data_IF_542999036613
#
_entry.id   IF_542999036613
#
_cell.length_a   1.000
_cell.length_b   1.000
_cell.length_c   1.000
_cell.angle_alpha   90.00
_cell.angle_beta   90.00
_cell.angle_gamma   90.00
#
_symmetry.space_group_name_H-M   'P 1'
#
loop_
_entity.id
_entity.type
_entity.pdbx_description
1 polymer ?
#
# COMPACT_ATOMS: atom_id res chain seq x y z
N UNK A 1 34.65 12.17 54.34
CA UNK A 1 33.94 11.37 53.68
C UNK A 1 32.97 12.14 52.31
N UNK A 2 33.51 12.29 50.72
CA UNK A 2 32.13 12.97 49.83
C UNK A 2 31.83 12.39 49.24
N UNK A 3 30.71 11.86 49.37
CA UNK A 3 29.77 11.37 48.68
C UNK A 3 29.38 12.01 47.15
N UNK A 4 29.75 11.34 46.21
CA UNK A 4 29.74 12.06 44.67
C UNK A 4 28.65 11.08 44.26
N UNK A 5 27.20 11.59 44.13
CA UNK A 5 26.31 11.44 43.34
C UNK A 5 26.41 11.23 41.61
N UNK A 6 26.83 10.53 41.04
CA UNK A 6 26.70 10.35 39.72
C UNK A 6 25.41 10.28 39.46
N UNK A 7 24.58 11.63 38.67
CA UNK A 7 23.57 11.81 37.99
C UNK A 7 23.91 10.77 36.55
N UNK A 8 23.06 9.90 36.17
CA UNK A 8 23.39 9.56 35.23
C UNK A 8 21.91 9.94 34.09
N UNK A 9 22.50 11.07 33.39
CA UNK A 9 21.51 11.45 32.30
C UNK A 9 20.83 10.58 31.41
N UNK A 10 19.83 9.87 31.44
CA UNK A 10 19.43 9.61 30.20
C UNK A 10 19.24 10.18 29.56
N UNK A 11 19.78 9.94 27.87
CA UNK A 11 19.47 10.95 26.96
C UNK A 11 18.40 10.36 26.14
N UNK A 12 17.29 10.58 26.22
CA UNK A 12 16.33 9.94 25.53
C UNK A 12 16.32 10.43 23.78
N UNK A 13 16.71 9.81 23.23
CA UNK A 13 16.59 9.65 21.35
C UNK A 13 15.50 9.60 21.52
N UNK A 14 14.55 11.03 20.82
CA UNK A 14 13.52 11.02 20.68
C UNK A 14 13.56 10.87 19.10
N UNK A 15 13.38 9.81 18.82
CA UNK A 15 13.17 8.95 17.10
C UNK A 15 11.98 10.17 16.95
N UNK A 16 12.32 10.71 15.82
CA UNK A 16 10.99 11.68 15.22
C UNK A 16 10.29 10.15 13.98
N UNK A 17 9.27 9.93 14.39
CA UNK A 17 8.80 9.65 13.10
C UNK A 17 8.38 10.50 11.99
N UNK A 18 8.97 10.28 11.00
CA UNK A 18 8.81 10.65 9.59
C UNK A 18 7.83 9.87 9.17
N UNK A 19 6.61 10.77 8.69
CA UNK A 19 5.56 10.31 8.12
C UNK A 19 6.16 9.16 6.66
N UNK A 20 5.49 7.95 6.76
CA UNK A 20 6.22 7.34 5.80
C UNK A 20 5.71 7.66 4.22
N UNK A 21 6.69 7.91 3.52
CA UNK A 21 6.17 8.08 1.74
C UNK A 21 5.55 7.03 1.36
N UNK A 22 4.44 7.17 0.86
CA UNK A 22 3.91 6.40 -0.49
C UNK A 22 4.69 5.82 -1.30
N UNK A 23 5.43 5.03 -1.34
CA UNK A 23 5.95 4.34 -3.13
C UNK A 23 4.86 4.18 -4.27
N UNK A 24 3.90 4.43 -3.81
CA UNK A 24 3.06 4.46 -4.79
C UNK A 24 3.03 5.39 -5.65
N UNK A 25 3.04 5.71 -6.87
CA UNK A 25 2.62 7.00 -7.85
C UNK A 25 1.14 6.66 -7.81
N UNK A 26 0.53 8.67 -7.57
CA UNK A 26 -0.92 8.26 -7.71
C UNK A 26 -1.92 7.28 -7.69
N UNK A 27 -1.76 7.13 -6.42
CA UNK A 27 -2.53 6.09 -5.49
C UNK A 27 -3.90 6.46 -5.45
N UNK A 28 -4.34 7.68 -5.40
CA UNK A 28 -5.73 8.20 -5.42
C UNK A 28 -5.93 8.39 -7.07
N UNK A 29 -5.37 8.40 -8.15
CA UNK A 29 -5.78 8.60 -9.51
C UNK A 29 -5.88 10.25 -9.75
N UNK A 30 -5.75 10.85 -8.37
CA UNK A 30 -5.89 12.70 -9.23
C UNK A 30 -4.79 13.69 -9.69
N UNK A 31 -3.75 12.67 -10.39
CA UNK A 31 -3.12 13.02 -11.37
C UNK A 31 -4.18 13.38 -12.83
N UNK A 32 -5.01 12.65 -12.87
CA UNK A 32 -6.50 12.41 -13.85
C UNK A 32 -7.06 13.72 -13.86
N UNK A 33 -7.49 14.65 -14.50
CA UNK A 33 -8.54 15.95 -14.31
C UNK A 33 -9.83 15.06 -14.71
N UNK A 34 -10.62 14.93 -14.06
CA UNK A 34 -12.18 14.27 -14.25
C UNK A 34 -13.32 14.89 -13.72
N UNK A 35 -13.81 15.22 -14.15
CA UNK A 35 -15.06 16.45 -13.78
C UNK A 35 -15.90 15.71 -13.19
N UNK A 36 -16.43 16.51 -11.77
CA UNK A 36 -17.33 15.93 -11.14
C UNK A 36 -19.23 15.41 -11.98
N UNK A 37 -19.38 14.63 -11.12
CA UNK A 37 -20.68 13.64 -12.32
C UNK A 37 -20.34 12.83 -13.77
N UNK A 38 -19.21 13.01 -13.61
CA UNK A 38 -18.66 12.14 -15.17
C UNK A 38 -17.55 11.30 -14.85
N UNK A 39 -17.25 9.94 -16.13
CA UNK A 39 -16.87 8.99 -16.12
C UNK A 39 -16.11 9.13 -17.45
N UNK A 40 -14.87 8.17 -17.64
CA UNK A 40 -13.87 8.31 -18.52
C UNK A 40 -13.02 6.85 -18.28
N UNK A 41 -12.47 6.65 -20.05
CA UNK A 41 -11.29 5.28 -19.89
C UNK A 41 -10.17 6.15 -20.45
N UNK A 42 -9.07 5.55 -19.85
CA UNK A 42 -7.52 6.27 -19.63
C UNK A 42 -6.63 4.87 -20.10
N UNK A 43 -5.69 5.57 -21.33
CA UNK A 43 -5.15 4.34 -21.49
C UNK A 43 -3.76 4.37 -20.67
N UNK A 44 -3.53 5.41 -20.25
CA UNK A 44 -1.86 5.99 -19.27
C UNK A 44 -2.87 6.74 -18.43
N UNK A 45 -2.22 5.94 -17.07
CA UNK A 45 -2.37 6.65 -15.96
C UNK A 45 -1.02 6.85 -15.14
N UNK A 46 -0.66 7.80 -14.43
CA UNK A 46 0.71 7.96 -14.16
C UNK A 46 1.16 6.77 -12.72
N UNK A 47 2.09 6.32 -13.41
CA UNK A 47 2.89 4.89 -12.65
C UNK A 47 2.16 3.63 -12.67
N UNK A 48 0.58 3.37 -13.18
CA UNK A 48 -0.34 2.24 -13.63
C UNK A 48 0.40 1.77 -14.96
N UNK A 49 -0.05 0.32 -14.87
CA UNK A 49 -0.06 -0.75 -15.97
C UNK A 49 -1.43 -1.16 -16.33
N UNK A 50 -2.28 -1.00 -17.23
CA UNK A 50 -3.90 -1.81 -17.14
C UNK A 50 -3.57 -2.71 -18.31
N UNK A 51 -4.03 -3.71 -17.53
CA UNK A 51 -4.52 -4.99 -18.67
C UNK A 51 -5.52 -5.49 -18.25
N UNK A 52 -6.02 -6.46 -19.21
CA UNK A 52 -7.10 -7.23 -19.32
C UNK A 52 -6.49 -8.70 -18.48
N UNK A 53 -8.01 -9.29 -17.59
CA UNK A 53 -7.42 -10.57 -17.25
C UNK A 53 -6.98 -11.55 -18.97
N UNK A 54 -5.78 -12.05 -17.80
CA UNK A 54 -4.91 -12.84 -19.35
C UNK A 54 -3.67 -12.09 -19.56
N UNK A 55 -3.36 -11.22 -18.70
CA UNK A 55 -1.99 -10.19 -19.57
C UNK A 55 -2.06 -9.50 -20.56
N UNK A 56 -3.30 -9.41 -21.78
CA UNK A 56 -3.20 -8.86 -22.85
C UNK A 56 -3.61 -7.26 -22.48
N UNK A 57 -2.98 -6.42 -23.22
CA UNK A 57 -3.24 -5.03 -23.16
C UNK A 57 -4.83 -4.55 -22.97
N UNK A 58 -5.00 -3.83 -22.16
CA UNK A 58 -6.21 -3.39 -21.92
C UNK A 58 -6.68 -2.79 -23.54
N UNK A 59 -7.87 -3.21 -24.17
CA UNK A 59 -8.56 -1.93 -25.31
C UNK A 59 -9.09 -0.87 -24.86
N UNK A 60 -9.51 -0.59 -24.19
CA UNK A 60 -10.41 0.74 -23.19
C UNK A 60 -9.52 1.39 -22.34
N UNK A 61 -8.47 0.52 -21.92
CA UNK A 61 -8.23 1.57 -20.35
C UNK A 61 -8.56 1.20 -19.33
N UNK A 62 -8.11 2.06 -18.23
CA UNK A 62 -8.87 2.20 -16.81
C UNK A 62 -10.08 3.42 -16.95
N UNK A 63 -11.16 2.85 -16.15
CA UNK A 63 -11.73 3.47 -15.77
C UNK A 63 -11.88 4.04 -14.85
N UNK A 64 -12.32 5.65 -15.15
CA UNK A 64 -11.90 6.67 -13.53
C UNK A 64 -13.41 7.20 -13.42
N UNK A 65 -13.87 8.03 -12.10
CA UNK A 65 -14.73 7.94 -12.01
C UNK A 65 -14.57 9.45 -11.04
N UNK A 66 -15.44 10.53 -10.92
CA UNK A 66 -15.81 11.29 -10.29
C UNK A 66 -17.29 11.14 -10.04
N UNK A 67 -17.74 11.31 -8.55
CA UNK A 67 -19.12 11.52 -8.42
C UNK A 67 -20.18 10.59 -9.16
N UNK A 68 -19.75 9.57 -9.89
CA UNK A 68 -20.45 8.55 -10.68
C UNK A 68 -20.37 7.10 -10.07
N UNK A 69 -21.50 6.95 -9.71
CA UNK A 69 -22.23 5.28 -9.40
C UNK A 69 -20.97 5.40 -7.88
N UNK A 70 -20.96 6.34 -6.92
CA UNK A 70 -20.26 5.85 -5.94
C UNK A 70 -19.68 7.54 -5.55
N UNK A 71 -18.37 7.82 -4.48
CA UNK A 71 -17.73 8.77 -4.03
C UNK A 71 -16.65 8.28 -4.21
N UNK A 72 -15.39 9.53 -4.13
CA UNK A 72 -13.97 8.72 -4.17
C UNK A 72 -14.19 8.45 -2.11
N UNK A 73 -12.74 8.08 -2.02
CA UNK A 73 -12.56 7.31 -0.78
C UNK A 73 -11.26 8.35 -0.27
N UNK A 74 -10.33 9.00 -1.25
CA UNK A 74 -9.47 10.27 -0.88
C UNK A 74 -9.85 11.01 -2.40
N UNK A 75 -9.81 12.25 -2.02
CA UNK A 75 -9.91 13.26 -3.51
C UNK A 75 -10.98 13.30 -3.74
N UNK A 76 -10.80 13.76 -5.30
CA UNK A 76 -11.74 13.17 -6.08
C UNK A 76 -12.38 12.48 -7.19
N UNK A 77 -11.20 11.59 -7.63
CA UNK A 77 -11.49 10.26 -8.65
C UNK A 77 -10.91 9.10 -7.81
N UNK A 78 -11.54 7.44 -8.21
CA UNK A 78 -11.93 6.47 -7.71
C UNK A 78 -11.73 5.82 -9.68
N UNK A 79 -11.33 4.29 -9.27
CA UNK A 79 -11.41 3.67 -10.22
C UNK A 79 -12.61 2.79 -10.31
N UNK A 80 -12.92 2.11 -11.36
CA UNK A 80 -13.38 0.41 -11.72
C UNK A 80 -12.50 -0.43 -12.35
N UNK A 81 -12.55 -1.72 -11.95
CA UNK A 81 -11.69 -3.06 -12.68
C UNK A 81 -12.18 -3.50 -13.63
N UNK A 82 -13.79 -3.29 -13.63
CA UNK A 82 -14.58 -3.95 -14.82
C UNK A 82 -15.31 -2.64 -15.78
N UNK A 83 -14.71 -2.25 -16.33
CA UNK A 83 -15.32 -0.85 -17.13
C UNK A 83 -15.78 -1.16 -18.23
N UNK A 84 -15.35 -2.54 -19.44
CA UNK A 84 -15.68 -2.62 -20.37
C UNK A 84 -15.49 -4.44 -20.34
N UNK A 85 -14.55 -5.27 -19.49
CA UNK A 85 -14.16 -6.22 -19.30
C UNK A 85 -13.06 -6.70 -17.65
N UNK A 86 -13.15 -7.19 -16.98
CA UNK A 86 -12.44 -7.51 -15.76
C UNK A 86 -11.06 -6.93 -16.71
N UNK A 87 -10.65 -5.97 -15.76
CA UNK A 87 -8.82 -5.39 -15.99
C UNK A 87 -8.07 -5.71 -14.72
N UNK A 88 -7.40 -5.37 -15.12
CA UNK A 88 -6.02 -5.89 -14.10
C UNK A 88 -5.19 -4.71 -13.65
N UNK A 89 -4.44 -3.71 -12.86
CA UNK A 89 -3.96 -2.74 -12.89
C UNK A 89 -2.36 -3.04 -11.85
N UNK A 90 -1.18 -2.72 -12.24
CA UNK A 90 0.22 -3.10 -11.87
C UNK A 90 1.08 -1.95 -11.84
N UNK A 91 1.45 -1.88 -10.81
CA UNK A 91 2.57 -0.92 -10.47
C UNK A 91 3.96 -1.37 -9.90
N UNK A 92 5.06 -1.24 -10.20
CA UNK A 92 6.13 -1.81 -9.70
C UNK A 92 7.25 -0.23 -8.57
N UNK A 93 7.57 -0.62 -7.47
CA UNK A 93 8.34 0.53 -6.85
C UNK A 93 9.42 0.05 -6.22
N UNK A 94 10.44 0.72 -5.47
CA UNK A 94 11.86 0.07 -5.13
C UNK A 94 11.79 -0.31 -3.81
N UNK A 95 12.69 -1.34 -3.30
CA UNK A 95 12.14 -1.45 -2.12
C UNK A 95 13.92 -2.10 -1.80
N UNK A 96 13.94 -2.31 -0.39
CA UNK A 96 15.11 -2.80 0.05
C UNK A 96 14.99 -4.30 0.71
N UNK A 97 15.97 -5.34 -0.09
CA UNK A 97 15.72 -6.49 0.53
C UNK A 97 15.78 -6.96 1.73
N UNK A 98 15.04 -7.53 2.31
CA UNK A 98 14.69 -7.45 4.36
C UNK A 98 13.61 -6.93 4.57
N UNK A 99 14.07 -5.65 4.28
CA UNK A 99 12.25 -4.92 4.88
C UNK A 99 11.49 -5.32 4.65
N UNK A 100 10.30 -5.25 5.73
CA UNK A 100 8.99 -5.52 5.58
C UNK A 100 8.04 -4.11 5.21
N UNK A 101 7.38 -4.16 4.20
CA UNK A 101 6.45 -3.27 3.50
C UNK A 101 5.06 -3.55 4.04
N UNK A 102 3.94 -2.49 4.28
CA UNK A 102 2.72 -2.93 4.15
C UNK A 102 2.19 -1.84 2.40
N UNK A 103 1.37 -2.81 1.97
CA UNK A 103 0.31 -2.54 0.86
C UNK A 103 -0.94 -2.12 1.44
N UNK A 104 -1.50 -1.14 1.36
CA UNK A 104 -2.88 -1.07 1.37
C UNK A 104 -3.68 -0.39 0.44
N UNK A 105 -5.22 -0.75 0.16
CA UNK A 105 -5.83 0.14 -0.95
C UNK A 105 -7.29 0.07 -0.14
N UNK A 106 -8.15 1.01 0.02
CA UNK A 106 -9.57 0.74 -0.37
C UNK A 106 -10.42 0.39 -1.41
N UNK A 107 -11.44 -0.44 -1.38
CA UNK A 107 -12.16 -0.93 -2.20
C UNK A 107 -13.78 -0.98 -2.07
N UNK A 108 -15.11 -1.02 -2.70
CA UNK A 108 -16.03 -1.36 -2.27
C UNK A 108 -16.74 -1.41 -3.22
N UNK A 109 -18.07 -2.78 -3.16
CA UNK A 109 -19.39 -2.97 -4.56
C UNK A 109 -19.68 -1.51 -5.05
N UNK A 110 -19.85 -2.04 -6.21
CA UNK A 110 -20.61 -0.36 -7.39
C UNK A 110 -21.80 -0.21 -6.78
N UNK A 111 -22.57 1.06 -6.46
CA UNK A 111 -23.58 1.21 -6.19
C UNK A 111 -24.47 0.40 -7.24
N UNK A 112 -26.19 -0.30 -6.58
CA UNK A 112 -26.73 -1.08 -7.93
C UNK A 112 -26.30 -2.36 -8.25
N UNK A 113 -25.19 -2.86 -8.07
CA UNK A 113 -24.67 -4.03 -8.13
C UNK A 113 -24.93 -5.52 -7.10
N UNK A 114 -24.91 -6.28 -7.39
CA UNK A 114 -25.82 -7.55 -6.35
C UNK A 114 -24.48 -7.49 -5.15
N UNK A 115 -24.25 -7.26 -3.84
CA UNK A 115 -23.22 -7.62 -2.92
C UNK A 115 -22.95 -9.19 -3.04
N UNK A 116 -21.56 -8.86 -3.22
CA UNK A 116 -20.69 -10.29 -3.64
C UNK A 116 -20.77 -10.89 -4.91
N UNK A 117 -21.47 -10.56 -5.45
CA UNK A 117 -21.17 -10.81 -7.20
C UNK A 117 -19.92 -10.66 -8.15
N UNK A 118 -19.30 -9.51 -7.45
CA UNK A 118 -17.88 -8.57 -7.89
C UNK A 118 -17.15 -8.96 -6.72
N UNK A 119 -15.54 -9.38 -6.72
CA UNK A 119 -14.54 -9.55 -6.30
C UNK A 119 -13.34 -8.98 -7.26
N UNK A 120 -11.76 -9.06 -6.32
CA UNK A 120 -10.75 -8.93 -6.43
C UNK A 120 -9.76 -9.89 -6.17
N UNK A 121 -8.56 -10.47 -6.91
CA UNK A 121 -7.33 -11.13 -6.35
C UNK A 121 -6.72 -10.02 -6.35
N UNK A 122 -5.64 -9.60 -5.06
CA UNK A 122 -4.67 -9.05 -5.07
C UNK A 122 -3.27 -9.84 -4.54
N UNK A 123 -2.16 -9.43 -5.50
CA UNK A 123 -0.73 -9.81 -5.45
C UNK A 123 0.17 -8.78 -5.25
N UNK A 124 0.87 -9.46 -4.34
CA UNK A 124 2.83 -8.47 -4.37
C UNK A 124 3.63 -9.63 -4.63
N UNK A 125 4.44 -9.26 -5.53
CA UNK A 125 5.69 -9.82 -6.79
C UNK A 125 6.48 -9.46 -6.27
N UNK A 126 7.88 -10.12 -4.78
CA UNK A 126 8.89 -10.15 -4.69
C UNK A 126 9.87 -10.49 -5.03
N UNK A 127 11.03 -10.37 -5.90
CA UNK A 127 11.64 -10.91 -6.82
C UNK A 127 11.33 -12.35 -7.29
N UNK A 128 10.06 -12.04 -8.60
CA UNK A 128 9.44 -12.90 -8.97
C UNK A 128 8.35 -13.89 -8.44
N UNK A 129 8.54 -13.93 -7.32
CA UNK A 129 7.66 -14.83 -6.39
C UNK A 129 6.68 -14.18 -5.40
N UNK A 130 5.23 -14.95 -5.66
CA UNK A 130 4.17 -14.16 -4.85
C UNK A 130 4.90 -14.07 -3.24
N UNK A 131 4.97 -12.99 -2.58
CA UNK A 131 5.44 -12.86 -1.64
C UNK A 131 4.48 -12.51 -0.69
N UNK A 132 2.88 -12.22 -1.06
CA UNK A 132 1.86 -12.34 -0.62
C UNK A 132 0.54 -12.11 -1.37
N UNK A 133 -0.45 -12.21 -1.06
CA UNK A 133 -1.70 -12.42 -1.87
C UNK A 133 -3.31 -12.37 -0.92
N UNK A 134 -4.37 -11.86 -1.45
CA UNK A 134 -5.48 -11.33 -0.68
C UNK A 134 -6.10 -11.74 -1.98
N UNK A 135 -7.51 -12.04 -1.94
CA UNK A 135 -8.80 -12.67 -2.62
C UNK A 135 -9.62 -11.66 -1.33
N UNK A 136 -10.57 -10.95 -2.49
CA UNK A 136 -11.01 -9.82 -1.63
C UNK A 136 -12.64 -10.21 -2.47
N UNK A 137 -13.90 -9.68 -1.55
CA UNK A 137 -15.45 -9.94 -1.73
C UNK A 137 -15.96 -8.24 -1.96
N UNK A 138 -16.47 -7.91 -3.02
CA UNK A 138 -17.09 -6.52 -2.98
C UNK A 138 -18.40 -6.91 -2.43
N UNK A 139 -18.31 -6.84 -1.03
CA UNK A 139 -19.58 -7.09 -0.47
C UNK A 139 -20.71 -6.27 0.51
N UNK A 140 -19.65 -4.95 0.44
CA UNK A 140 -20.12 -3.95 0.96
C UNK A 140 -20.03 -2.77 0.07
N UNK A 141 -21.60 -1.53 0.39
CA UNK A 141 -21.30 -0.56 -0.14
C UNK A 141 -20.80 0.49 0.18
N UNK A 142 -20.33 0.39 1.14
CA UNK A 142 -19.47 1.42 1.56
C UNK A 142 -17.69 0.87 1.45
N UNK A 143 -16.95 1.89 1.72
CA UNK A 143 -15.50 1.63 1.30
C UNK A 143 -14.56 1.01 2.44
N UNK A 144 -14.47 -0.11 2.39
CA UNK A 144 -13.56 -1.05 3.15
C UNK A 144 -11.61 -0.88 2.93
N UNK A 145 -11.22 -1.05 4.21
CA UNK A 145 -9.42 -1.20 3.67
C UNK A 145 -8.89 -2.73 3.59
N UNK A 146 -8.16 -3.08 2.75
CA UNK A 146 -7.52 -3.84 2.75
C UNK A 146 -5.75 -3.92 2.62
N UNK A 147 -5.57 -4.67 3.42
CA UNK A 147 -3.72 -4.47 3.98
C UNK A 147 -2.99 -5.53 3.45
N UNK A 148 -1.64 -5.86 3.19
CA UNK A 148 -1.17 -6.88 2.39
C UNK A 148 0.68 -6.73 3.57
N UNK A 149 0.81 -7.14 4.26
CA UNK A 149 2.90 -7.09 5.00
C UNK A 149 2.84 -7.92 4.11
N UNK A 150 4.30 -7.52 3.19
CA UNK A 150 5.07 -8.48 3.14
C UNK A 150 6.42 -8.27 3.57
N UNK A 151 7.46 -8.98 3.23
CA UNK A 151 9.17 -8.76 3.37
C UNK A 151 9.40 -8.53 2.01
N UNK A 152 10.14 -7.67 1.82
CA UNK A 152 11.03 -7.80 0.55
C UNK A 152 11.91 -8.68 0.05
N UNK A 153 11.90 -10.05 -0.97
CA UNK A 153 13.01 -10.57 -1.49
C UNK A 153 13.86 -9.68 -2.64
N UNK A 154 13.48 -8.77 -2.91
CA UNK A 154 13.90 -7.94 -4.16
C UNK A 154 14.37 -6.66 -3.88
N UNK A 155 15.25 -6.34 -4.86
CA UNK A 155 15.14 -4.43 -5.00
C UNK A 155 14.14 -3.80 -5.48
N UNK A 156 12.93 -4.31 -6.11
CA UNK A 156 12.02 -3.65 -6.94
C UNK A 156 10.43 -5.34 -6.48
N UNK A 157 9.37 -4.45 -6.06
CA UNK A 157 8.29 -5.37 -5.94
C UNK A 157 7.34 -4.41 -6.76
N UNK A 158 6.25 -5.78 -6.81
CA UNK A 158 5.90 -5.69 -8.05
C UNK A 158 4.18 -5.85 -7.43
N UNK A 159 3.45 -4.47 -7.68
CA UNK A 159 1.96 -4.77 -6.67
C UNK A 159 0.78 -5.09 -7.87
N UNK A 160 0.06 -6.23 -7.91
CA UNK A 160 -1.15 -6.22 -9.08
C UNK A 160 -2.54 -6.60 -8.29
N UNK A 161 -3.77 -5.49 -8.41
CA UNK A 161 -4.94 -6.38 -8.38
C UNK A 161 -5.27 -5.94 -9.67
N UNK A 162 -6.61 -7.15 -9.67
CA UNK A 162 -7.29 -7.61 -10.93
C UNK A 162 -8.77 -8.18 -10.26
N UNK A 163 -9.69 -7.06 -10.77
CA UNK A 163 -11.25 -7.92 -11.06
C UNK A 163 -11.42 -8.87 -11.02
N UNK A 164 -12.05 -9.83 -10.51
CA UNK A 164 -13.63 -11.29 -10.52
C UNK A 164 -14.05 -10.91 -10.78
N UNK A 165 -14.86 -11.78 -11.13
CA UNK A 165 -16.53 -12.10 -11.10
C UNK A 165 -17.36 -11.86 -12.64
N UNK A 166 -18.40 -11.51 -12.59
CA UNK A 166 -18.76 -11.19 -14.07
C UNK A 166 -18.38 -10.08 -14.68
N UNK A 167 -17.88 -9.98 -15.71
CA UNK A 167 -17.42 -9.33 -17.18
C UNK A 167 -18.91 -8.55 -17.74
N UNK A 168 -18.79 -8.06 -16.45
CA UNK A 168 -20.57 -7.21 -17.10
C UNK A 168 -20.57 -5.64 -17.39
N UNK A 169 -19.33 -4.98 -17.17
CA UNK A 169 -18.92 -3.58 -16.99
C UNK A 169 -19.77 -3.06 -15.65
N UNK A 170 -19.18 -4.09 -14.46
CA UNK A 170 -20.02 -3.48 -13.36
C UNK A 170 -19.57 -4.03 -12.19
N UNK A 171 -17.99 -3.42 -12.26
CA UNK A 171 -16.62 -4.06 -11.36
C UNK A 171 -16.35 -3.65 -10.05
N UNK A 172 -16.19 -4.10 -9.30
CA UNK A 172 -15.55 -3.34 -7.98
C UNK A 172 -14.54 -1.99 -7.86
N UNK A 173 -15.06 -0.95 -7.64
CA UNK A 173 -14.20 -0.06 -6.99
C UNK A 173 -12.89 0.25 -6.06
N UNK A 174 -12.37 0.67 -6.29
CA UNK A 174 -10.94 1.57 -5.59
C UNK A 174 -10.51 2.43 -5.63
N UNK A 175 -9.62 2.58 -4.30
CA UNK A 175 -9.06 4.05 -3.88
C UNK A 175 -8.19 3.82 -3.24
N UNK A 176 -7.30 5.26 -2.93
CA UNK A 176 -6.28 5.48 -1.95
C UNK A 176 -5.42 3.86 -2.01
N UNK A 177 -4.25 4.03 -2.93
CA UNK A 177 -3.58 3.11 -2.87
C UNK A 177 -2.56 3.67 -1.96
N UNK A 178 -1.88 2.49 -1.33
CA UNK A 178 -0.33 3.13 -0.50
C UNK A 178 0.31 1.69 -0.33
N UNK A 179 1.59 2.05 -0.98
CA UNK A 179 3.20 1.14 -0.42
C UNK A 179 3.79 2.04 0.28
N UNK A 180 3.92 1.36 1.94
CA UNK A 180 5.13 2.16 2.71
C UNK A 180 6.02 1.01 3.60
N UNK A 181 7.62 1.63 3.48
CA UNK A 181 8.05 0.57 4.57
C UNK A 181 7.49 0.68 5.92
N UNK A 182 7.29 -0.69 6.70
CA UNK A 182 7.11 -0.12 7.55
C UNK A 182 8.09 -0.18 8.94
N UNK A 183 8.15 0.77 9.79
CA UNK A 183 9.17 0.54 10.44
C UNK A 183 9.73 -0.49 11.30
N UNK A 184 11.10 -0.94 11.51
CA UNK A 184 11.49 -1.71 12.25
C UNK A 184 11.46 -1.19 13.70
N UNK A 185 10.62 -2.74 14.36
CA UNK A 185 10.46 -2.34 15.73
C UNK A 185 11.92 -1.05 16.64
N UNK A 186 11.09 -0.29 17.44
CA UNK A 186 12.05 0.68 18.02
C UNK A 186 13.08 -0.12 19.09
N UNK A 187 12.74 -1.62 19.57
CA UNK A 187 13.23 -2.20 20.20
C UNK A 187 14.77 -2.93 19.73
N UNK A 188 14.97 -2.52 18.45
CA UNK A 188 15.99 -2.93 18.15
C UNK A 188 17.09 -1.78 18.44
N UNK A 189 16.49 -0.36 18.48
CA UNK A 189 17.09 0.73 18.53
C UNK A 189 18.00 0.79 20.00
N UNK A 190 16.49 0.03 20.79
CA UNK A 190 16.78 -0.18 22.46
C UNK A 190 17.70 -0.83 22.75
N UNK A 191 17.79 -1.89 22.31
CA UNK A 191 18.80 -3.33 22.41
C UNK A 191 19.97 -2.43 22.49
N UNK A 192 20.38 -1.84 21.12
CA UNK A 192 21.96 -1.74 21.05
C UNK A 192 22.44 -0.66 21.72
N UNK A 193 21.38 0.35 21.92
CA UNK A 193 21.88 1.60 23.37
C UNK A 193 22.01 0.64 24.62
N UNK A 194 21.57 -0.07 24.62
CA UNK A 194 21.24 -0.93 26.11
C UNK A 194 22.83 -1.62 26.27
N UNK A 195 23.05 -2.41 24.37
CA UNK A 195 24.15 -2.49 24.69
C UNK A 195 25.53 -1.90 24.83
N UNK A 196 25.52 -0.95 24.65
CA UNK A 196 26.50 0.29 24.23
C UNK A 196 26.78 0.76 26.03
N UNK A 197 25.91 0.77 26.76
CA UNK A 197 25.58 1.46 27.89
C UNK A 197 26.55 0.21 28.73
N UNK A 198 25.94 -0.99 28.75
CA UNK A 198 27.13 -1.91 29.33
C UNK A 198 28.04 -1.93 28.70
N UNK A 199 28.72 -1.90 27.70
CA UNK A 199 30.45 -2.20 27.24
C UNK A 199 30.97 -0.62 27.89
N UNK A 200 30.18 0.87 27.93
CA UNK A 200 31.11 1.19 28.86
C UNK A 200 30.60 1.33 30.15
N UNK A 201 30.04 0.72 30.82
CA UNK A 201 30.23 0.52 32.08
C UNK A 201 31.50 -0.51 32.63
N UNK A 202 31.48 -1.52 31.73
CA UNK A 202 32.20 -2.45 31.97
C UNK A 202 33.61 -2.29 31.42
N UNK A 203 34.03 -0.89 30.94
CA UNK A 203 35.48 -0.41 30.36
C UNK A 203 35.55 0.35 31.78
N UNK A 204 34.49 1.39 32.11
CA UNK A 204 35.11 1.76 33.53
C UNK A 204 35.83 1.16 34.66
N UNK A 205 34.93 -0.19 35.14
CA UNK A 205 35.36 -1.04 35.99
C UNK A 205 36.75 -1.86 35.66
N UNK A 206 37.08 -1.40 34.52
CA UNK A 206 38.66 -2.49 34.36
C UNK A 206 39.74 -1.29 34.65
N UNK A 207 39.26 -0.07 34.64
CA UNK A 207 40.23 1.22 34.83
C UNK A 207 40.42 1.62 36.39
N UNK A 208 39.99 0.92 37.11
CA UNK A 208 40.07 0.93 38.52
C UNK A 208 40.41 -0.13 39.31
#
# INVERSE_FOLDING_TARGET
MKKIIALAALAAASVSASAATNLFADGSFESISQSAGTWNTYNSVAGWTVTQAGFLPSSHGLEIRNDVAGTAQDGNNFIELDGYENDRITQSFATTVGQAYEVSFWFQNRAGVAAGSEGFDAVVLSGGVSSASLVGNAASSGWLQEKIVFTAGSSFTTFTVAATGASDSLGTSFDNFSAIAVPEPATMGLFAAGLAILGLSSRRRRRN
#
